data_IF_296713215327
#
_entry.id   IF_296713215327
#
_cell.length_a   1.000
_cell.length_b   1.000
_cell.length_c   1.000
_cell.angle_alpha   90.00
_cell.angle_beta   90.00
_cell.angle_gamma   90.00
#
_symmetry.space_group_name_H-M   'P 1'
#
loop_
_entity.id
_entity.type
_entity.pdbx_description
1 polymer ?
#
# COMPACT_ATOMS: atom_id res chain seq x y z
N UNK A 1 -8.45 16.06 -2.13
CA UNK A 1 -7.00 15.60 -2.44
C UNK A 1 -6.63 15.24 -1.19
N UNK A 2 -6.53 13.84 -0.66
CA UNK A 2 -6.57 13.95 1.09
C UNK A 2 -4.56 14.03 1.15
N UNK A 3 -4.23 14.68 2.24
CA UNK A 3 -3.16 14.86 2.91
C UNK A 3 -3.29 13.89 4.09
N UNK A 4 -2.18 12.95 4.28
CA UNK A 4 -1.88 12.74 5.24
C UNK A 4 -0.59 13.37 6.01
N UNK A 5 0.07 13.37 7.13
CA UNK A 5 0.94 14.80 8.08
C UNK A 5 1.33 14.28 9.09
N UNK A 6 2.79 13.83 9.36
CA UNK A 6 3.49 13.50 9.86
C UNK A 6 4.47 14.13 9.90
N UNK A 7 5.22 14.83 11.37
CA UNK A 7 6.04 15.87 11.32
C UNK A 7 7.23 15.34 11.79
N UNK A 8 8.63 15.36 11.28
CA UNK A 8 9.75 15.89 11.47
C UNK A 8 10.83 16.85 11.14
N UNK A 9 11.28 17.41 12.19
CA UNK A 9 12.60 18.33 11.91
C UNK A 9 12.10 19.70 11.16
N UNK A 10 11.62 20.00 11.57
CA UNK A 10 10.81 21.50 11.13
C UNK A 10 10.58 22.00 10.15
N UNK A 11 10.95 21.21 8.71
CA UNK A 11 10.38 21.44 7.12
C UNK A 11 9.31 20.77 6.86
N UNK A 12 8.52 21.10 5.94
CA UNK A 12 7.12 20.38 5.59
C UNK A 12 8.15 19.93 4.04
N UNK A 13 8.57 18.59 4.08
CA UNK A 13 8.83 18.15 2.81
C UNK A 13 7.65 17.31 2.52
N UNK A 14 6.37 17.88 2.16
CA UNK A 14 5.62 17.07 0.85
C UNK A 14 6.86 16.32 0.34
N UNK A 15 7.03 14.80 -0.02
CA UNK A 15 7.99 14.13 -0.70
C UNK A 15 6.45 13.83 -1.43
N UNK A 16 6.63 14.64 -2.84
CA UNK A 16 5.78 14.48 -3.80
C UNK A 16 6.21 13.23 -4.24
N UNK A 17 6.02 11.72 -3.94
CA UNK A 17 6.48 11.31 -4.79
C UNK A 17 5.67 10.44 -5.49
N UNK A 18 5.51 10.63 -7.38
CA UNK A 18 4.51 10.38 -8.05
C UNK A 18 3.58 8.87 -7.59
N UNK A 19 2.40 9.56 -8.10
CA UNK A 19 1.66 8.34 -7.93
C UNK A 19 2.48 7.06 -8.42
N UNK A 20 2.75 7.03 -9.62
CA UNK A 20 3.19 6.22 -10.24
C UNK A 20 4.11 5.53 -9.44
N UNK A 21 5.17 5.86 -8.74
CA UNK A 21 6.13 5.17 -7.95
C UNK A 21 5.30 4.24 -7.14
N UNK A 22 4.53 5.02 -6.62
CA UNK A 22 3.57 3.96 -5.37
C UNK A 22 3.55 3.09 -6.29
N UNK A 23 2.51 3.23 -7.10
CA UNK A 23 2.30 2.15 -8.00
C UNK A 23 3.17 0.66 -7.82
N UNK A 24 4.59 1.50 -8.69
CA UNK A 24 5.67 0.40 -8.92
C UNK A 24 5.56 -0.49 -7.91
N UNK A 25 5.89 0.69 -6.06
CA UNK A 25 5.91 0.25 -5.04
C UNK A 25 5.35 -0.67 -4.63
N UNK A 26 3.87 -0.62 -4.71
CA UNK A 26 3.10 -1.53 -4.35
C UNK A 26 3.17 -2.66 -5.22
N UNK A 27 3.21 -2.95 -6.53
CA UNK A 27 3.28 -3.98 -6.89
C UNK A 27 4.62 -4.96 -7.14
N UNK A 28 5.74 -4.43 -6.98
CA UNK A 28 6.85 -5.04 -5.99
C UNK A 28 6.50 -6.02 -4.65
N UNK A 29 5.94 -5.53 -3.62
CA UNK A 29 5.75 -5.91 -2.56
C UNK A 29 4.86 -7.06 -2.92
N UNK A 30 4.01 -7.02 -3.67
CA UNK A 30 2.81 -7.79 -3.80
C UNK A 30 3.57 -9.25 -4.35
N UNK A 31 4.80 -8.53 -5.79
CA UNK A 31 4.86 -9.96 -5.87
C UNK A 31 6.29 -11.02 -5.20
N UNK A 32 6.98 -9.57 -4.30
CA UNK A 32 7.32 -10.63 -3.15
C UNK A 32 6.71 -11.37 -1.97
N UNK A 33 5.21 -11.00 -1.76
CA UNK A 33 4.45 -12.13 -1.25
C UNK A 33 4.06 -13.09 -1.71
N UNK A 34 3.68 -13.00 -3.19
CA UNK A 34 3.21 -14.11 -3.77
C UNK A 34 4.26 -15.12 -4.30
N UNK A 35 6.00 -14.37 -4.55
CA UNK A 35 6.82 -14.94 -4.80
C UNK A 35 7.48 -16.32 -3.93
N UNK A 36 7.13 -15.56 -2.82
CA UNK A 36 7.77 -16.98 -1.45
C UNK A 36 7.37 -18.36 -1.92
N UNK A 37 8.30 -19.08 -2.28
CA UNK A 37 8.28 -20.29 -2.57
C UNK A 37 7.94 -20.72 -0.81
N UNK A 38 9.00 -20.70 -0.14
CA UNK A 38 9.17 -21.13 1.52
C UNK A 38 9.66 -19.97 2.35
N UNK A 39 8.43 -18.91 2.36
CA UNK A 39 8.61 -17.44 3.66
C UNK A 39 9.06 -18.47 4.88
N UNK A 40 10.74 -17.86 5.38
CA UNK A 40 10.18 -17.99 7.23
C UNK A 40 8.85 -17.24 7.26
N UNK A 41 8.01 -17.63 8.31
CA UNK A 41 6.94 -16.68 9.10
C UNK A 41 7.23 -15.53 9.15
N UNK A 42 8.77 -14.92 10.08
CA UNK A 42 8.86 -13.19 10.16
C UNK A 42 9.29 -12.57 8.97
N UNK A 43 9.33 -13.08 7.82
CA UNK A 43 9.61 -12.75 6.65
C UNK A 43 8.70 -12.24 5.58
N UNK A 44 7.51 -12.69 5.60
CA UNK A 44 6.46 -13.06 4.89
C UNK A 44 5.31 -11.85 6.20
N UNK A 45 5.64 -12.00 7.53
CA UNK A 45 4.65 -11.03 8.33
C UNK A 45 5.56 -9.62 7.77
N UNK A 46 6.75 -9.64 7.84
CA UNK A 46 7.49 -8.22 7.88
C UNK A 46 7.20 -7.68 6.19
N UNK A 47 7.07 -8.75 5.60
CA UNK A 47 6.64 -7.75 3.60
C UNK A 47 4.98 -7.41 3.82
N UNK A 48 4.44 -8.10 4.54
CA UNK A 48 3.18 -8.49 4.63
C UNK A 48 2.27 -7.04 5.39
N UNK A 49 3.42 -7.14 6.27
CA UNK A 49 3.25 -5.45 7.11
C UNK A 49 3.69 -4.29 6.41
N UNK A 50 4.63 -4.63 5.27
CA UNK A 50 5.28 -3.01 4.57
C UNK A 50 4.25 -3.12 3.31
N UNK A 51 3.72 -4.31 2.98
CA UNK A 51 2.71 -3.57 1.92
C UNK A 51 0.96 -3.36 2.73
N UNK A 52 0.61 -3.90 3.98
CA UNK A 52 -0.37 -2.94 4.40
C UNK A 52 -0.03 -1.81 4.55
N UNK A 53 1.12 -1.22 5.16
CA UNK A 53 1.67 0.34 5.09
C UNK A 53 1.13 1.17 3.74
N UNK A 54 1.83 0.28 2.34
CA UNK A 54 2.33 0.97 1.31
C UNK A 54 0.82 1.07 0.81
N UNK A 55 -0.11 0.26 0.88
CA UNK A 55 -1.36 0.58 0.52
C UNK A 55 -2.15 1.66 1.50
N UNK A 56 -2.27 1.59 2.83
CA UNK A 56 -3.12 2.81 3.25
C UNK A 56 -2.41 3.95 3.09
N UNK A 57 -1.59 4.23 2.20
CA UNK A 57 -0.32 5.42 2.07
C UNK A 57 -1.10 5.71 0.67
N UNK A 58 -0.96 5.22 0.17
CA UNK A 58 -1.49 4.92 -1.20
C UNK A 58 -2.98 5.87 -1.46
N UNK A 59 -4.13 4.63 -0.43
CA UNK A 59 -5.29 4.73 -0.24
C UNK A 59 -5.13 6.60 0.72
N UNK A 60 -4.42 6.86 1.41
CA UNK A 60 -4.42 8.12 1.79
C UNK A 60 -4.32 9.62 0.72
N UNK A 61 -3.06 8.86 -0.34
CA UNK A 61 -2.64 9.69 -1.15
C UNK A 61 -3.78 9.90 -2.11
N UNK A 62 -4.33 9.11 -2.28
CA UNK A 62 -5.96 9.15 -3.57
C UNK A 62 -7.39 9.60 -2.32
N UNK A 63 -7.21 9.56 -1.59
CA UNK A 63 -8.58 9.60 -0.62
C UNK A 63 -9.81 8.99 -0.44
N UNK A 64 -9.13 7.63 -0.88
CA UNK A 64 -9.94 6.43 -0.55
C UNK A 64 -10.41 6.20 0.50
N UNK A 65 -11.46 6.18 1.39
CA UNK A 65 -12.18 6.55 2.21
C UNK A 65 -12.32 5.11 2.43
N UNK A 66 -11.15 4.11 3.32
CA UNK A 66 -10.93 2.96 3.87
C UNK A 66 -11.40 3.21 5.48
N UNK A 67 -12.44 2.23 5.24
CA UNK A 67 -12.83 1.74 7.15
C UNK A 67 -12.53 1.01 7.62
N UNK A 68 -10.84 1.10 7.77
CA UNK A 68 -9.90 0.53 8.47
C UNK A 68 -9.55 1.14 10.07
N UNK A 69 -9.64 0.31 10.89
CA UNK A 69 -9.05 0.70 11.86
C UNK A 69 -7.14 1.29 11.77
N UNK A 70 -6.85 2.53 12.03
CA UNK A 70 -5.44 3.02 11.67
C UNK A 70 -5.18 2.39 12.88
N UNK A 71 -3.84 0.60 12.56
CA UNK A 71 -3.16 0.15 13.64
C UNK A 71 -3.07 -1.16 13.40
N UNK A 72 -4.20 -1.71 12.86
CA UNK A 72 -4.67 -2.99 12.82
C UNK A 72 -4.05 -3.63 11.22
N UNK A 73 -3.06 -5.24 11.38
CA UNK A 73 -3.18 -5.77 10.25
C UNK A 73 -4.51 -5.89 9.60
N UNK A 74 -4.41 -5.41 7.84
CA UNK A 74 -5.25 -5.37 6.95
C UNK A 74 -5.80 -7.18 7.03
N UNK A 75 -6.92 -7.34 7.38
CA UNK A 75 -7.72 -8.58 6.98
C UNK A 75 -7.40 -8.80 5.25
N UNK A 76 -7.19 -10.00 4.52
CA UNK A 76 -7.21 -10.32 3.09
C UNK A 76 -8.45 -9.49 2.63
N UNK A 77 -9.58 -9.66 3.12
CA UNK A 77 -10.90 -9.01 2.47
C UNK A 77 -10.48 -7.13 2.77
N UNK A 78 -9.85 -6.71 3.21
CA UNK A 78 -9.87 -5.41 3.44
C UNK A 78 -8.71 -5.31 2.39
N UNK A 79 -7.64 -5.73 2.24
CA UNK A 79 -6.47 -5.76 1.50
C UNK A 79 -7.31 -5.44 -0.24
N UNK A 80 -7.87 -6.80 -0.30
CA UNK A 80 -8.72 -6.81 -1.69
C UNK A 80 -9.13 -5.21 -1.94
N UNK A 81 -10.33 -4.85 -1.06
CA UNK A 81 -11.48 -3.69 -0.92
C UNK A 81 -10.50 -2.81 -1.44
N UNK A 82 -9.16 -2.69 -0.70
CA UNK A 82 -8.02 -1.32 -0.89
C UNK A 82 -7.68 -1.92 -2.45
N UNK A 83 -6.71 -2.50 -2.82
CA UNK A 83 -6.42 -2.69 -4.11
C UNK A 83 -7.46 -2.42 -5.38
N UNK A 84 -8.41 -2.82 -5.03
CA UNK A 84 -9.76 -2.35 -5.75
C UNK A 84 -9.85 -1.20 -6.18
N UNK A 85 -10.31 -0.14 -4.62
CA UNK A 85 -10.33 0.98 -4.34
C UNK A 85 -8.97 1.92 -5.50
N UNK A 86 -7.80 1.26 -4.83
CA UNK A 86 -6.47 2.06 -5.82
C UNK A 86 -6.19 2.02 -7.39
N UNK A 87 -7.00 0.61 -7.81
CA UNK A 87 -7.12 0.26 -9.17
C UNK A 87 -8.00 1.06 -9.55
N UNK A 88 -9.47 1.41 -9.22
CA UNK A 88 -10.57 2.54 -9.47
C UNK A 88 -10.36 3.75 -9.58
N UNK A 89 -9.39 4.24 -8.85
CA UNK A 89 -8.34 5.78 -8.40
C UNK A 89 -7.93 5.49 -9.91
N UNK A 90 -7.04 4.53 -10.53
CA UNK A 90 -6.11 4.79 -12.02
C UNK A 90 -5.09 4.10 -11.20
N UNK A 91 -4.64 3.21 -9.77
CA UNK A 91 -3.36 3.21 -9.40
C UNK A 91 -3.20 0.81 -9.58
N UNK A 92 -3.07 0.90 -10.72
CA UNK A 92 -3.17 -0.65 -10.94
C UNK A 92 -2.03 -1.47 -10.19
N UNK A 93 -2.51 -2.33 -9.10
CA UNK A 93 -1.58 -2.94 -8.21
C UNK A 93 -1.65 -4.20 -9.01
N UNK A 94 -2.12 -5.11 -9.27
CA UNK A 94 -2.40 -6.63 -9.98
C UNK A 94 -2.00 -6.04 -11.46
N UNK A 95 -0.84 -7.01 -11.65
CA UNK A 95 -0.44 -7.25 -12.74
C UNK A 95 -1.71 -8.18 -13.81
N UNK A 96 -2.68 -7.34 -14.51
CA UNK A 96 -3.36 -8.90 -15.63
C UNK A 96 -2.33 -9.26 -16.55
N UNK A 97 -2.13 -10.38 -16.20
CA UNK A 97 -1.77 -11.16 -16.69
C UNK A 97 -2.54 -11.49 -18.20
N UNK A 98 -1.91 -10.87 -19.30
CA UNK A 98 -2.51 -11.25 -20.65
C UNK A 98 -1.80 -12.38 -21.15
#
# INVERSE_FOLDING_TARGET
MAYHRERHGGRWQVSREPIELVGADLRERRRRLVGYEQPTRCEWEADLAAYDEALRRAAAMLEVEVGVDTGAALTPDQRADLEHALAAAGLEIRTTDI
#
